data_IF_948787913287
#
_entry.id   IF_948787913287
#
_cell.length_a   1.000
_cell.length_b   1.000
_cell.length_c   1.000
_cell.angle_alpha   90.00
_cell.angle_beta   90.00
_cell.angle_gamma   90.00
#
_symmetry.space_group_name_H-M   'P 1'
#
loop_
_entity.id
_entity.type
_entity.pdbx_description
1 polymer ?
#
# COMPACT_ATOMS: atom_id res chain seq x y z
N UNK A 1 -13.78 8.98 -8.79
CA UNK A 1 -12.89 8.24 -8.09
C UNK A 1 -12.78 7.00 -7.49
N UNK A 2 -13.76 6.67 -6.93
CA UNK A 2 -14.17 5.13 -6.69
C UNK A 2 -14.01 4.11 -7.74
N UNK A 3 -15.49 4.51 -9.21
CA UNK A 3 -15.39 3.78 -9.97
C UNK A 3 -14.07 3.44 -10.74
N UNK A 4 -13.18 4.61 -10.84
CA UNK A 4 -11.49 4.12 -11.21
C UNK A 4 -10.88 2.97 -10.58
N UNK A 5 -11.05 2.70 -9.52
CA UNK A 5 -10.57 1.65 -8.45
C UNK A 5 -10.74 0.51 -8.53
N UNK A 6 -12.80 0.50 -8.80
CA UNK A 6 -13.13 -0.21 -8.85
C UNK A 6 -13.02 -1.13 -10.67
N UNK A 7 -12.87 -0.56 -11.48
CA UNK A 7 -12.17 -0.81 -12.80
C UNK A 7 -10.97 -1.78 -12.63
N UNK A 8 -9.73 -0.60 -12.03
CA UNK A 8 -8.39 -1.19 -12.28
C UNK A 8 -8.35 -2.38 -11.21
N UNK A 9 -8.91 -2.61 -9.93
CA UNK A 9 -8.25 -3.83 -8.71
C UNK A 9 -9.71 -4.72 -9.57
N UNK A 10 -10.99 -4.55 -10.83
CA UNK A 10 -11.84 -5.59 -11.10
C UNK A 10 -12.72 -5.96 -9.71
N UNK A 11 -13.10 -4.83 -8.61
CA UNK A 11 -13.44 -4.86 -7.69
C UNK A 11 -14.75 -4.33 -7.85
N UNK A 12 -16.33 -4.50 -7.06
CA UNK A 12 -17.46 -3.89 -7.12
C UNK A 12 -16.89 -2.19 -6.24
N UNK A 13 -17.79 -1.62 -7.20
CA UNK A 13 -17.47 0.20 -6.17
C UNK A 13 -17.85 0.23 -4.92
N UNK A 14 -18.78 -0.45 -4.17
CA UNK A 14 -18.90 -0.88 -2.44
C UNK A 14 -17.49 -1.62 -1.98
N UNK A 15 -17.09 -2.59 -2.97
CA UNK A 15 -15.83 -2.88 -2.35
C UNK A 15 -14.77 -1.93 -1.88
N UNK A 16 -14.42 -1.58 -2.96
CA UNK A 16 -12.90 -0.30 -3.44
C UNK A 16 -13.49 0.61 -2.34
N UNK A 17 -14.70 0.83 -2.08
CA UNK A 17 -14.84 2.29 -0.94
C UNK A 17 -15.32 1.94 0.15
N UNK A 18 -15.37 0.47 0.76
CA UNK A 18 -15.11 0.02 1.82
C UNK A 18 -13.74 -0.19 2.31
N UNK A 19 -12.33 -0.53 1.14
CA UNK A 19 -11.06 -0.52 1.20
C UNK A 19 -11.09 1.07 1.64
N UNK A 20 -10.94 2.00 0.71
CA UNK A 20 -10.37 3.46 0.80
C UNK A 20 -10.75 3.96 2.46
N UNK A 21 -11.97 3.92 2.79
CA UNK A 21 -12.26 4.51 3.97
C UNK A 21 -11.52 3.63 4.81
N UNK A 22 -11.22 2.04 4.62
CA UNK A 22 -10.47 1.94 5.98
C UNK A 22 -9.00 2.16 5.88
N UNK A 23 -8.65 2.20 4.85
CA UNK A 23 -7.15 2.68 4.34
C UNK A 23 -7.21 4.42 5.42
N UNK A 24 -8.02 4.86 5.08
CA UNK A 24 -8.11 6.56 5.94
C UNK A 24 -8.17 6.69 7.25
N UNK A 25 -8.64 5.22 7.48
CA UNK A 25 -8.77 5.35 9.26
C UNK A 25 -7.53 4.48 9.39
N UNK A 26 -6.85 3.98 9.00
CA UNK A 26 -5.73 3.29 9.15
C UNK A 26 -4.32 4.84 8.93
N UNK A 27 -4.52 4.98 8.65
CA UNK A 27 -3.39 6.24 8.21
C UNK A 27 -3.81 8.16 9.01
N UNK A 28 -5.05 8.02 9.75
CA UNK A 28 -5.75 8.59 10.98
C UNK A 28 -5.05 7.97 12.39
N UNK A 29 -4.99 6.91 12.39
CA UNK A 29 -4.48 6.01 13.24
C UNK A 29 -3.33 6.05 13.62
N UNK A 30 -2.57 6.42 12.63
CA UNK A 30 -1.00 6.11 12.47
C UNK A 30 -0.78 7.47 12.19
N UNK A 31 -0.96 8.23 11.56
CA UNK A 31 0.02 9.58 11.32
C UNK A 31 -0.66 10.89 12.11
N UNK A 32 0.45 11.86 12.56
CA UNK A 32 -0.22 13.29 13.17
C UNK A 32 -1.47 13.99 12.58
N UNK A 33 -2.05 14.58 12.96
CA UNK A 33 -3.23 15.59 12.24
C UNK A 33 -2.79 16.27 11.22
N UNK A 34 -1.43 17.30 11.62
CA UNK A 34 -0.95 18.21 10.68
C UNK A 34 -1.00 17.49 9.44
N UNK A 35 -0.02 16.25 9.28
CA UNK A 35 0.22 15.63 8.11
C UNK A 35 -0.74 15.01 7.23
N UNK A 36 -1.73 14.97 8.09
CA UNK A 36 -3.20 14.57 6.89
C UNK A 36 -3.85 15.84 6.69
N UNK A 37 -3.80 16.73 7.08
CA UNK A 37 -4.24 18.02 6.73
C UNK A 37 -3.46 18.45 5.28
N UNK A 38 -2.21 18.46 5.76
CA UNK A 38 -0.84 18.73 4.43
C UNK A 38 -1.05 18.10 3.23
N UNK A 39 -1.66 16.61 3.23
CA UNK A 39 -2.11 15.69 2.34
C UNK A 39 -3.24 16.05 1.71
N UNK A 40 -4.28 16.46 2.48
CA UNK A 40 -5.40 17.30 1.50
C UNK A 40 -5.39 18.52 1.14
N UNK A 41 -3.87 19.04 1.49
CA UNK A 41 -4.21 20.78 1.04
C UNK A 41 -3.30 20.64 -0.18
N UNK A 42 -2.52 19.61 -0.59
CA UNK A 42 -1.18 18.92 -1.32
C UNK A 42 -1.94 18.64 -2.85
N UNK A 43 -2.89 19.32 -3.97
CA UNK A 43 -2.53 19.32 -5.33
C UNK A 43 -1.13 19.28 -5.72
N UNK A 44 -0.55 19.74 -5.24
CA UNK A 44 1.05 19.85 -5.30
C UNK A 44 2.04 18.42 -5.43
N UNK A 45 1.04 17.30 -4.48
CA UNK A 45 1.49 15.87 -4.41
C UNK A 45 1.24 15.02 -5.66
N UNK A 46 0.29 15.17 -6.36
CA UNK A 46 0.18 14.56 -7.79
C UNK A 46 1.57 14.83 -8.69
N UNK A 47 2.08 15.43 -8.65
CA UNK A 47 2.93 15.53 -9.82
C UNK A 47 4.62 16.01 -9.39
N UNK A 48 4.41 15.65 -7.93
CA UNK A 48 6.05 15.04 -7.00
C UNK A 48 5.90 13.59 -6.69
N UNK A 49 5.06 13.26 -6.53
CA UNK A 49 4.76 11.96 -5.45
C UNK A 49 5.93 11.12 -6.72
N UNK A 50 5.97 11.10 -7.98
CA UNK A 50 5.77 9.79 -8.94
C UNK A 50 8.17 10.02 -8.30
N UNK A 51 8.00 11.76 -8.33
CA UNK A 51 9.53 11.93 -8.27
C UNK A 51 10.42 11.22 -6.94
N UNK A 52 8.84 12.05 -6.19
CA UNK A 52 10.03 11.22 -4.22
C UNK A 52 9.72 9.63 -4.23
N UNK A 53 8.96 8.89 -4.85
CA UNK A 53 9.02 7.47 -4.57
C UNK A 53 9.86 7.08 -5.78
N UNK A 54 10.72 7.72 -6.95
CA UNK A 54 11.76 7.33 -7.37
C UNK A 54 12.93 7.39 -6.73
N UNK A 55 13.44 8.37 -6.03
CA UNK A 55 13.86 8.53 -4.96
C UNK A 55 14.60 7.91 -3.55
N UNK A 56 12.97 7.41 -3.33
CA UNK A 56 12.96 6.71 -2.03
C UNK A 56 13.80 4.92 -2.50
N UNK A 57 14.48 4.86 -1.52
CA UNK A 57 14.75 3.19 -1.92
C UNK A 57 13.81 2.52 -1.12
N UNK A 58 13.10 1.50 -2.35
CA UNK A 58 12.53 0.45 -1.90
C UNK A 58 13.13 -0.74 -0.36
N UNK A 59 12.81 -0.54 1.04
CA UNK A 59 13.44 -1.18 1.86
C UNK A 59 13.34 -2.85 1.23
N UNK A 60 13.66 -3.57 0.59
CA UNK A 60 13.34 -5.12 0.63
C UNK A 60 13.92 -5.46 1.12
N UNK A 61 13.78 -6.36 2.08
CA UNK A 61 14.71 -7.13 3.09
C UNK A 61 15.47 -8.07 2.55
N UNK A 62 16.80 -7.39 2.28
CA UNK A 62 18.20 -7.98 1.30
C UNK A 62 18.50 -9.45 2.08
N UNK A 63 17.80 -9.47 3.41
CA UNK A 63 18.15 -11.01 3.98
C UNK A 63 17.05 -11.75 3.86
N UNK A 64 15.74 -11.83 2.48
CA UNK A 64 14.87 -12.79 2.48
C UNK A 64 15.82 -13.45 1.37
N UNK A 65 15.98 -14.57 2.14
CA UNK A 65 16.68 -15.91 0.92
C UNK A 65 15.65 -15.90 -1.05
N UNK A 66 16.66 -15.94 -1.69
CA UNK A 66 15.88 -16.50 -2.77
C UNK A 66 15.44 -17.98 -2.94
N UNK A 67 13.87 -18.14 -2.21
CA UNK A 67 13.69 -19.60 -2.29
C UNK A 67 12.38 -19.52 -3.13
N UNK A 68 12.42 -20.36 -3.74
CA UNK A 68 11.30 -20.70 -4.48
C UNK A 68 9.89 -21.01 -3.90
N UNK A 69 8.82 -20.28 -3.99
CA UNK A 69 7.45 -19.97 -3.28
C UNK A 69 7.19 -21.60 -3.13
N UNK A 70 6.97 -22.09 -2.01
CA UNK A 70 6.36 -23.51 -1.99
C UNK A 70 5.09 -23.41 -2.62
N UNK A 71 4.81 -24.39 -3.58
CA UNK A 71 3.20 -24.33 -4.24
C UNK A 71 2.24 -24.70 -2.97
N UNK A 72 2.20 -25.56 -2.24
CA UNK A 72 1.39 -25.67 -0.61
C UNK A 72 1.41 -24.64 0.26
N UNK A 73 -0.01 -24.55 0.58
CA UNK A 73 -0.20 -23.08 1.53
C UNK A 73 0.56 -23.07 2.77
N UNK A 74 0.35 -24.68 3.74
CA UNK A 74 0.84 -24.89 4.56
C UNK A 74 2.52 -24.70 5.03
N UNK A 75 3.23 -24.92 3.65
CA UNK A 75 4.36 -25.10 4.00
C UNK A 75 4.54 -23.02 3.73
N UNK A 76 4.64 -22.67 2.91
CA UNK A 76 4.37 -21.30 2.72
C UNK A 76 4.23 -20.58 3.93
N UNK A 77 4.05 -20.91 4.96
CA UNK A 77 3.44 -20.06 6.49
C UNK A 77 4.71 -20.55 7.38
N UNK A 78 5.47 -21.44 7.11
CA UNK A 78 6.46 -21.71 7.70
C UNK A 78 7.94 -20.79 7.30
N UNK A 79 8.07 -20.52 8.63
CA UNK A 79 9.76 -19.26 8.68
C UNK A 79 10.75 -20.51 8.06
N UNK A 80 11.63 -19.72 7.22
CA UNK A 80 12.40 -20.36 7.18
C UNK A 80 13.59 -20.92 8.34
N UNK A 81 13.97 -21.88 8.21
CA UNK A 81 15.01 -22.35 9.34
C UNK A 81 16.20 -21.54 8.84
N UNK A 82 17.06 -20.59 9.30
CA UNK A 82 18.49 -19.74 9.31
C UNK A 82 19.82 -21.19 9.10
#
# INVERSE_FOLDING_TARGET
MHDYLGLMFKVTESTANNYFHYWIKVLNDALPPSLIEQAKTSEIWSDNLSDFLSQSELIVDSLEQPRPRPVEYQEQKKCPER
#
